data_IF_642234905165
#
_entry.id   IF_642234905165
#
_cell.length_a   1.000
_cell.length_b   1.000
_cell.length_c   1.000
_cell.angle_alpha   90.00
_cell.angle_beta   90.00
_cell.angle_gamma   90.00
#
_symmetry.space_group_name_H-M   'P 1'
#
loop_
_entity.id
_entity.type
_entity.pdbx_description
1 polymer ?
#
# COMPACT_ATOMS: atom_id res chain seq x y z
N UNK A 1 2.79 12.33 22.76
CA UNK A 1 3.78 12.36 21.83
C UNK A 1 4.83 11.16 21.04
N UNK A 2 4.38 10.56 20.31
CA UNK A 2 5.04 9.04 20.33
C UNK A 2 5.67 9.31 18.89
N UNK A 3 6.98 9.46 18.78
CA UNK A 3 8.05 9.49 17.48
C UNK A 3 7.81 8.74 16.73
N UNK A 4 7.06 8.31 15.44
CA UNK A 4 6.83 7.45 14.72
C UNK A 4 8.21 7.33 13.78
N UNK A 5 9.02 6.36 14.24
CA UNK A 5 10.69 5.96 13.91
C UNK A 5 10.11 5.18 12.48
N UNK A 6 9.74 6.24 11.52
CA UNK A 6 9.22 5.45 9.84
C UNK A 6 10.53 4.81 10.03
N UNK A 7 10.08 3.53 9.04
CA UNK A 7 11.43 2.47 8.66
C UNK A 7 12.44 3.54 7.59
N UNK A 8 13.52 3.27 7.77
CA UNK A 8 14.44 4.03 6.80
C UNK A 8 14.03 3.52 5.33
N UNK A 9 13.92 4.02 4.37
CA UNK A 9 13.69 3.88 3.26
C UNK A 9 14.98 2.79 2.71
N UNK A 10 15.95 2.62 3.14
CA UNK A 10 16.90 1.73 3.03
C UNK A 10 16.42 0.37 3.66
N UNK A 11 16.16 0.53 4.53
CA UNK A 11 15.85 -0.65 5.55
C UNK A 11 14.90 -1.77 4.71
N UNK A 12 13.42 -0.63 4.22
CA UNK A 12 12.23 -1.23 3.99
C UNK A 12 12.60 -1.76 2.50
N UNK A 13 13.85 -1.19 1.83
CA UNK A 13 13.96 -1.75 0.22
C UNK A 13 14.92 -2.86 0.50
N UNK A 14 15.70 -2.97 1.37
CA UNK A 14 16.66 -4.21 1.87
C UNK A 14 15.80 -5.47 2.65
N UNK A 15 14.32 -5.40 3.08
CA UNK A 15 13.49 -6.27 3.76
C UNK A 15 12.64 -6.49 2.54
N UNK A 16 12.50 -6.21 1.55
CA UNK A 16 11.74 -6.48 0.16
C UNK A 16 12.54 -7.32 -0.56
N UNK A 17 13.56 -7.12 -0.64
CA UNK A 17 14.90 -7.34 -1.01
C UNK A 17 15.08 -9.22 -0.69
N UNK A 18 15.43 -8.89 0.61
CA UNK A 18 15.53 -10.43 1.23
C UNK A 18 14.48 -11.25 0.80
N UNK A 19 13.04 -10.92 1.05
CA UNK A 19 11.78 -11.50 0.97
C UNK A 19 11.86 -12.41 -0.61
N UNK A 20 12.23 -11.31 -1.79
CA UNK A 20 12.32 -11.92 -3.22
C UNK A 20 13.09 -13.09 -3.13
N UNK A 21 14.56 -13.15 -2.33
CA UNK A 21 15.06 -14.30 -2.58
C UNK A 21 14.73 -15.91 -1.62
N UNK A 22 13.72 -15.52 -0.67
CA UNK A 22 13.03 -16.89 0.34
C UNK A 22 12.25 -17.26 -1.08
N UNK A 23 12.50 -18.57 -1.29
CA UNK A 23 11.73 -19.63 -2.31
C UNK A 23 10.65 -20.32 -1.46
N UNK A 24 11.58 -20.88 -0.42
CA UNK A 24 11.01 -21.89 0.42
C UNK A 24 9.22 -21.52 1.08
N UNK A 25 8.16 -21.66 1.59
CA UNK A 25 7.22 -21.52 1.62
C UNK A 25 7.46 -21.20 3.32
N UNK A 26 7.78 -22.07 4.26
CA UNK A 26 7.56 -21.88 5.86
C UNK A 26 8.46 -20.98 6.27
N UNK A 27 9.63 -20.80 5.41
CA UNK A 27 10.56 -19.42 5.95
C UNK A 27 9.98 -18.34 5.18
N UNK A 28 9.33 -18.17 4.18
CA UNK A 28 8.53 -16.95 3.64
C UNK A 28 7.18 -16.39 4.16
N UNK A 29 6.44 -17.57 5.02
CA UNK A 29 5.39 -17.03 5.98
C UNK A 29 6.08 -16.64 7.41
N UNK A 30 7.26 -17.37 8.02
CA UNK A 30 7.60 -16.79 9.19
C UNK A 30 8.54 -15.17 8.86
N UNK A 31 9.16 -15.20 7.97
CA UNK A 31 9.25 -13.88 7.68
C UNK A 31 8.29 -12.39 7.64
N UNK A 32 6.91 -12.87 7.01
CA UNK A 32 6.28 -12.49 7.10
C UNK A 32 5.56 -12.18 8.28
N UNK A 33 5.37 -13.25 8.85
CA UNK A 33 4.80 -12.77 10.59
C UNK A 33 5.37 -12.13 11.32
N UNK A 34 6.77 -12.00 10.91
CA UNK A 34 7.93 -11.05 12.00
C UNK A 34 8.17 -9.43 11.10
N UNK A 35 7.22 -9.47 9.78
CA UNK A 35 7.27 -8.10 9.08
C UNK A 35 6.26 -7.46 9.41
N UNK A 36 5.22 -8.03 9.88
CA UNK A 36 3.63 -7.82 9.67
C UNK A 36 3.67 -6.75 10.44
N UNK A 37 3.86 -6.37 11.79
CA UNK A 37 3.97 -5.40 12.55
C UNK A 37 4.59 -3.85 11.91
N UNK A 38 5.20 -4.33 11.17
CA UNK A 38 6.61 -2.91 10.41
C UNK A 38 6.11 -3.13 8.87
N UNK A 39 5.24 -3.53 8.09
CA UNK A 39 4.92 -3.79 6.97
C UNK A 39 4.29 -2.59 6.00
N UNK A 40 3.43 -1.74 6.87
CA UNK A 40 2.29 -0.82 6.48
C UNK A 40 3.71 0.46 6.73
N UNK A 41 4.15 0.65 7.98
CA UNK A 41 5.17 1.66 7.56
C UNK A 41 5.99 2.00 6.89
N UNK A 42 7.08 0.48 6.30
CA UNK A 42 8.02 0.21 5.29
C UNK A 42 7.13 0.24 3.86
N UNK A 43 5.89 -0.05 3.60
CA UNK A 43 5.21 0.09 2.76
C UNK A 43 4.96 1.80 2.05
N UNK A 44 4.99 2.78 3.36
CA UNK A 44 4.49 3.91 2.98
C UNK A 44 5.78 4.36 2.64
N UNK A 45 7.07 4.20 3.38
CA UNK A 45 8.63 4.31 3.19
C UNK A 45 8.84 4.44 1.68
N UNK A 46 8.15 3.22 1.23
CA UNK A 46 8.59 2.81 -0.37
C UNK A 46 7.71 3.75 -1.41
N UNK A 47 7.14 4.55 -0.57
CA UNK A 47 6.27 5.26 -1.38
C UNK A 47 5.49 4.41 -2.40
N UNK A 48 4.85 3.26 -1.88
CA UNK A 48 4.15 2.58 -2.69
C UNK A 48 3.13 3.16 -3.60
N UNK A 49 3.39 3.62 -5.05
CA UNK A 49 2.28 4.28 -5.82
C UNK A 49 1.21 3.70 -6.53
N UNK A 50 1.13 2.34 -6.59
CA UNK A 50 -0.10 1.45 -6.65
C UNK A 50 -1.41 1.84 -6.80
N UNK A 51 -1.68 1.93 -5.42
CA UNK A 51 -3.16 2.81 -4.95
C UNK A 51 -3.33 3.68 -5.82
N UNK A 52 -2.74 5.14 -5.59
CA UNK A 52 -2.83 6.33 -6.60
C UNK A 52 -3.11 5.87 -7.99
N UNK A 53 -1.86 5.15 -8.67
CA UNK A 53 -2.41 4.71 -10.17
C UNK A 53 -3.29 4.02 -10.69
N UNK A 54 -4.09 2.99 -9.60
CA UNK A 54 -5.39 2.71 -9.76
C UNK A 54 -6.80 3.89 -9.48
N UNK A 55 -5.91 4.78 -8.66
CA UNK A 55 -7.29 5.93 -8.69
C UNK A 55 -7.19 6.71 -10.04
N UNK A 56 -5.94 6.56 -10.56
CA UNK A 56 -5.94 7.77 -11.64
C UNK A 56 -6.33 6.73 -13.28
N UNK A 57 -6.27 5.79 -12.82
CA UNK A 57 -6.91 4.68 -14.47
C UNK A 57 -8.40 5.09 -13.97
N UNK A 58 -8.97 4.75 -12.81
CA UNK A 58 -10.46 4.34 -12.65
C UNK A 58 -11.34 6.19 -12.86
N UNK A 59 -10.24 7.15 -12.32
CA UNK A 59 -11.17 8.33 -12.90
C UNK A 59 -10.88 8.77 -14.25
N UNK A 60 -10.07 8.14 -15.20
CA UNK A 60 -10.26 8.01 -16.19
C UNK A 60 -11.41 7.72 -16.98
N UNK A 61 -11.63 6.39 -16.28
CA UNK A 61 -12.95 5.75 -16.83
C UNK A 61 -14.25 5.77 -16.35
N UNK A 62 -14.23 7.52 -15.40
CA UNK A 62 -15.44 7.35 -14.72
C UNK A 62 -16.34 8.38 -16.09
N UNK A 63 -17.98 7.97 -16.00
CA UNK A 63 -18.95 8.55 -16.98
C UNK A 63 -18.91 10.28 -16.68
N UNK A 64 -18.43 11.03 -15.66
CA UNK A 64 -19.11 11.97 -14.87
C UNK A 64 -17.62 12.33 -13.76
N UNK A 65 -18.33 13.70 -13.39
CA UNK A 65 -16.91 14.21 -12.28
C UNK A 65 -16.65 13.02 -11.43
N UNK A 66 -15.71 12.63 -10.81
CA UNK A 66 -15.34 11.77 -9.64
C UNK A 66 -16.26 11.56 -8.37
N UNK A 67 -16.48 13.11 -8.03
CA UNK A 67 -17.40 13.41 -6.76
C UNK A 67 -18.50 13.03 -6.56
N UNK A 68 -19.05 12.86 -8.12
CA UNK A 68 -20.42 12.50 -8.22
C UNK A 68 -20.73 10.76 -7.99
N UNK A 69 -19.39 9.99 -8.26
CA UNK A 69 -19.33 8.58 -8.44
C UNK A 69 -19.61 7.90 -7.24
N UNK A 70 -20.42 6.94 -7.04
CA UNK A 70 -20.49 5.99 -5.64
C UNK A 70 -19.64 4.69 -6.04
N UNK A 71 -18.43 4.80 -4.98
CA UNK A 71 -17.31 3.32 -5.58
C UNK A 71 -17.48 2.74 -4.42
N UNK A 72 -17.76 1.15 -4.47
CA UNK A 72 -17.55 0.48 -3.52
C UNK A 72 -16.09 -0.63 -4.29
N UNK A 73 -15.28 -0.45 -2.78
CA UNK A 73 -14.11 -1.34 -3.12
C UNK A 73 -13.88 -2.50 -2.44
N UNK A 74 -14.48 -3.77 -2.92
CA UNK A 74 -15.09 -5.39 -2.15
C UNK A 74 -14.50 -5.67 -1.38
N UNK A 75 -12.88 -5.75 -2.16
CA UNK A 75 -11.19 -6.61 -2.04
C UNK A 75 -10.51 -5.84 -1.35
N UNK A 76 -10.66 -4.37 -0.54
CA UNK A 76 -10.37 -3.35 -0.24
C UNK A 76 -8.51 -3.30 -0.03
N UNK A 77 -8.06 -4.63 0.84
CA UNK A 77 -7.00 -5.30 1.86
C UNK A 77 -6.98 -3.87 2.68
N UNK A 78 -5.45 -3.23 2.22
CA UNK A 78 -4.66 -2.44 3.17
C UNK A 78 -5.75 -1.00 3.15
N UNK A 79 -6.97 -1.11 2.21
CA UNK A 79 -7.82 0.51 1.94
C UNK A 79 -7.03 1.24 1.38
N UNK A 80 -6.04 1.59 0.81
CA UNK A 80 -4.86 2.26 0.34
C UNK A 80 -5.49 3.15 -0.65
N UNK A 81 -6.56 2.13 -1.96
CA UNK A 81 -7.24 2.89 -3.36
C UNK A 81 -8.38 3.69 -2.88
N UNK A 82 -9.28 3.17 -1.84
CA UNK A 82 -10.20 4.25 -1.48
C UNK A 82 -9.81 5.42 -0.78
N UNK A 83 -8.52 5.47 -0.26
CA UNK A 83 -8.03 6.32 0.84
C UNK A 83 -7.48 7.25 -0.25
N UNK A 84 -6.40 6.98 -0.78
CA UNK A 84 -6.59 7.67 -2.30
C UNK A 84 -7.40 8.76 -2.94
N UNK A 85 -8.30 7.77 -3.32
CA UNK A 85 -9.57 8.84 -3.90
C UNK A 85 -10.25 9.44 -3.36
N UNK A 86 -10.46 9.38 -1.82
CA UNK A 86 -11.40 10.43 -1.08
C UNK A 86 -10.68 11.42 -1.35
N UNK A 87 -8.84 11.05 -1.23
CA UNK A 87 -8.00 12.44 -1.29
C UNK A 87 -8.64 13.39 -2.65
N UNK A 88 -8.91 12.63 -3.60
CA UNK A 88 -8.42 13.81 -4.97
C UNK A 88 -10.53 14.27 -4.62
N UNK A 89 -11.68 13.97 -4.28
CA UNK A 89 -12.53 14.64 -3.96
C UNK A 89 -13.25 16.18 -3.59
N UNK A 90 -11.99 16.60 -3.19
CA UNK A 90 -12.03 17.88 -2.88
C UNK A 90 -11.50 18.91 -3.57
#
# INVERSE_FOLDING_TARGET
MAQEQGGSLSEARARVGALHGITDLGRKLHFYGRWAADYDQDVAALRYRAPRLAVDCLTQALPGPPHAARILDVACGTGLVAAEGLSMRC
#
